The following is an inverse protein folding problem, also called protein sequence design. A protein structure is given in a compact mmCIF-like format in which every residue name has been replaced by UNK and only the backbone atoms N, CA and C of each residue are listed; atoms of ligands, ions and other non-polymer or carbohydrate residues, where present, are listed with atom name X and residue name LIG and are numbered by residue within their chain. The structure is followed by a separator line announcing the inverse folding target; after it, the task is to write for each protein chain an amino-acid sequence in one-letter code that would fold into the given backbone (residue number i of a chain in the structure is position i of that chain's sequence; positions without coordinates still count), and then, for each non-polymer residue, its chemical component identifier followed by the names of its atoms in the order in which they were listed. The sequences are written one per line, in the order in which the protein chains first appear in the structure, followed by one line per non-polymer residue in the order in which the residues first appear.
data_IF_747278720652
#
_entry.id   IF_747278720652
#
_cell.length_a   1.000
_cell.length_b   1.000
_cell.length_c   1.000
_cell.angle_alpha   90.00
_cell.angle_beta   90.00
_cell.angle_gamma   90.00
#
_symmetry.space_group_name_H-M   'P 1'
#
loop_
_entity.id
_entity.type
_entity.pdbx_description
1 polymer ?
#
# COMPACT_ATOMS: atom_id res chain seq x y z
N UNK A 1 14.84 25.45 2.47
CA UNK A 1 14.26 24.81 1.33
C UNK A 1 12.70 24.16 2.24
N UNK A 2 11.89 25.08 1.97
CA UNK A 2 10.19 24.85 2.35
C UNK A 2 10.21 23.47 1.92
N UNK A 3 9.92 22.31 2.49
CA UNK A 3 9.25 21.35 2.57
C UNK A 3 7.93 21.86 1.80
N UNK A 4 7.43 21.73 0.79
CA UNK A 4 6.36 21.51 0.46
C UNK A 4 5.37 21.15 0.73
N UNK A 5 4.11 21.34 1.41
CA UNK A 5 3.05 20.60 2.07
C UNK A 5 2.13 20.28 1.17
N UNK A 6 2.65 19.29 -0.06
CA UNK A 6 1.65 18.60 -1.01
C UNK A 6 1.42 17.37 -0.38
N UNK A 7 -0.13 17.05 -1.06
CA UNK A 7 -0.61 15.96 -1.17
C UNK A 7 -0.84 14.96 -2.65
N UNK A 8 -0.01 13.53 -2.72
CA UNK A 8 -0.52 13.16 -4.15
C UNK A 8 -1.24 12.12 -4.27
N UNK A 9 -2.17 11.87 -4.76
CA UNK A 9 -2.88 10.73 -4.77
C UNK A 9 -3.10 10.29 -6.52
N UNK A 10 -3.01 9.13 -6.26
CA UNK A 10 -2.72 8.13 -7.26
C UNK A 10 -4.60 7.89 -7.90
N UNK A 11 -4.56 7.74 -9.28
CA UNK A 11 -5.64 7.65 -10.14
C UNK A 11 -5.61 6.19 -10.68
N UNK A 12 -6.17 5.34 -10.94
CA UNK A 12 -6.60 4.17 -11.43
C UNK A 12 -7.83 3.85 -12.09
N UNK A 13 -7.73 3.56 -13.26
CA UNK A 13 -8.53 3.32 -14.57
C UNK A 13 -9.20 1.70 -14.48
N UNK A 14 -10.14 1.33 -14.33
CA UNK A 14 -10.38 0.28 -14.54
C UNK A 14 -9.11 -1.37 -14.89
N UNK A 15 -9.01 -1.92 -14.33
CA UNK A 15 -8.18 -2.69 -14.01
C UNK A 15 -6.44 -3.23 -14.34
N UNK A 16 -6.39 -1.69 -14.24
CA UNK A 16 -5.45 -1.49 -14.19
C UNK A 16 -4.42 -1.61 -12.81
N UNK A 17 -3.31 -2.26 -12.85
CA UNK A 17 -2.56 -2.11 -11.39
C UNK A 17 -1.52 -1.22 -11.17
N UNK A 18 -1.05 -0.24 -12.35
CA UNK A 18 -0.54 0.49 -12.17
C UNK A 18 -1.38 2.42 -12.69
N UNK A 19 -1.12 3.24 -11.71
CA UNK A 19 -1.84 4.52 -11.63
C UNK A 19 -1.60 5.03 -12.94
N UNK A 20 -2.89 5.59 -13.70
CA UNK A 20 -3.04 6.39 -14.86
C UNK A 20 -2.40 7.23 -14.43
N UNK A 21 -2.63 8.00 -13.65
CA UNK A 21 -2.65 9.61 -13.47
C UNK A 21 -2.72 10.16 -11.79
N UNK A 22 -1.81 11.13 -12.02
CA UNK A 22 -1.64 11.65 -10.85
C UNK A 22 -2.49 13.13 -10.17
N UNK A 23 -3.05 13.12 -9.34
CA UNK A 23 -3.78 14.47 -8.71
C UNK A 23 -2.70 15.12 -7.88
N UNK A 24 -2.08 16.42 -7.74
CA UNK A 24 -1.36 16.85 -6.84
C UNK A 24 -2.03 17.96 -6.33
N UNK A 25 -2.54 17.88 -4.98
CA UNK A 25 -2.85 19.25 -4.06
C UNK A 25 -1.79 19.68 -2.67
N UNK A 26 -2.35 20.89 -2.51
CA UNK A 26 -1.83 21.56 -1.57
C UNK A 26 -2.86 21.19 0.07
N UNK A 27 -1.46 20.90 0.96
CA UNK A 27 -2.22 19.70 1.59
C UNK A 27 -2.99 20.30 2.69
N UNK A 28 -2.71 21.83 3.09
CA UNK A 28 -3.64 22.71 3.91
C UNK A 28 -4.74 23.14 3.57
N UNK A 29 -4.75 23.58 2.02
CA UNK A 29 -5.82 24.36 1.50
C UNK A 29 -7.12 22.84 0.63
N UNK A 30 -6.49 21.95 0.64
CA UNK A 30 -6.81 20.87 -0.28
C UNK A 30 -7.12 21.58 -1.61
N UNK A 31 -6.66 22.59 -1.86
CA UNK A 31 -6.73 23.02 -3.31
C UNK A 31 -5.87 22.71 -4.50
N UNK A 32 -6.18 21.66 -5.46
CA UNK A 32 -5.68 20.73 -6.75
C UNK A 32 -4.74 21.72 -7.10
N UNK A 33 -3.80 21.71 -7.94
CA UNK A 33 -3.01 22.29 -8.49
C UNK A 33 -2.08 21.84 -9.51
N UNK A 34 -2.21 20.51 -9.43
CA UNK A 34 -1.90 19.58 -10.59
C UNK A 34 -2.75 18.62 -11.31
N UNK A 35 -2.16 17.91 -12.13
CA UNK A 35 -2.88 16.51 -12.36
C UNK A 35 -1.95 16.50 -13.48
N UNK A 36 -1.60 14.67 -14.06
CA UNK A 36 -1.01 14.32 -14.60
C UNK A 36 -1.14 12.98 -14.95
N UNK A 37 -1.71 13.00 -16.60
CA UNK A 37 -1.87 11.83 -17.25
C UNK A 37 -0.78 11.04 -17.71
N UNK A 38 -0.53 9.56 -17.22
CA UNK A 38 0.70 9.08 -17.71
C UNK A 38 0.37 7.84 -19.17
N UNK A 39 0.29 8.06 -19.73
CA UNK A 39 -0.21 7.10 -21.00
C UNK A 39 1.04 6.47 -21.61
N UNK A 40 0.87 5.27 -21.20
CA UNK A 40 1.91 4.05 -21.35
C UNK A 40 2.22 3.61 -22.55
N UNK A 41 0.44 3.52 -22.94
CA UNK A 41 0.57 3.24 -24.46
C UNK A 41 0.73 4.14 -25.21
N UNK A 42 0.33 4.73 -25.35
CA UNK A 42 0.97 5.96 -26.85
C UNK A 42 2.28 6.51 -26.01
N UNK A 43 2.56 6.41 -25.05
CA UNK A 43 3.93 6.72 -24.30
C UNK A 43 3.81 8.31 -24.42
N UNK A 44 2.82 8.76 -23.94
CA UNK A 44 2.33 10.54 -23.87
C UNK A 44 2.01 10.64 -21.94
N UNK A 45 3.04 12.02 -21.60
CA UNK A 45 2.51 12.93 -20.38
C UNK A 45 1.73 13.60 -20.46
N UNK A 46 0.88 13.85 -20.57
CA UNK A 46 -0.15 15.10 -20.36
C UNK A 46 0.00 16.06 -18.35
N UNK A 47 0.27 17.26 -18.36
CA UNK A 47 0.13 17.85 -17.36
C UNK A 47 -0.51 18.70 -17.32
N UNK A 48 -1.25 18.97 -16.54
CA UNK A 48 -2.19 20.10 -16.56
C UNK A 48 -2.21 20.66 -15.27
N UNK A 49 -1.43 21.96 -15.28
CA UNK A 49 -1.57 23.12 -13.58
C UNK A 49 -3.07 24.02 -13.93
N UNK A 50 -3.71 23.40 -12.81
CA UNK A 50 -4.93 23.56 -12.72
C UNK A 50 -5.54 24.90 -12.18
N UNK A 51 -5.02 25.56 -11.66
CA UNK A 51 -5.06 27.17 -11.42
C UNK A 51 -4.15 28.04 -12.54
N UNK A 52 -3.70 27.70 -13.55
CA UNK A 52 -2.94 28.64 -14.81
C UNK A 52 -4.11 28.16 -15.87
N UNK A 53 -4.97 27.02 -15.97
CA UNK A 53 -5.40 26.65 -16.64
C UNK A 53 -4.34 25.95 -18.20
N UNK A 54 -3.07 25.69 -17.94
CA UNK A 54 -1.53 25.50 -18.56
C UNK A 54 -1.92 23.66 -18.85
N UNK A 55 -1.71 23.58 -20.10
CA UNK A 55 -1.67 22.09 -20.23
C UNK A 55 -0.40 21.78 -21.19
N UNK A 56 0.41 20.81 -20.67
CA UNK A 56 2.20 20.51 -21.46
C UNK A 56 1.88 19.13 -21.43
N UNK A 57 2.39 18.78 -22.74
CA UNK A 57 2.10 17.22 -23.59
C UNK A 57 3.57 17.18 -23.62
N UNK A 58 4.08 15.46 -23.38
CA UNK A 58 5.28 15.44 -23.73
C UNK A 58 5.10 13.81 -24.30
N UNK A 59 5.22 13.89 -25.82
CA UNK A 59 5.21 12.37 -26.91
C UNK A 59 6.00 11.46 -26.68
N UNK A 60 6.89 11.78 -25.62
CA UNK A 60 7.65 10.74 -25.24
C UNK A 60 8.17 10.42 -24.15
N UNK A 61 7.59 10.02 -23.29
CA UNK A 61 7.25 9.72 -21.55
C UNK A 61 8.95 9.00 -21.37
N UNK A 62 9.51 7.95 -22.48
CA UNK A 62 10.95 7.78 -22.39
C UNK A 62 11.90 8.69 -22.32
N UNK A 63 12.01 9.37 -22.85
CA UNK A 63 12.90 10.73 -22.76
C UNK A 63 12.56 11.76 -20.87
N UNK A 64 11.38 11.55 -20.68
CA UNK A 64 11.90 12.53 -19.44
C UNK A 64 12.51 11.58 -18.06
N UNK A 65 13.45 11.97 -17.89
CA UNK A 65 15.28 11.08 -16.59
C UNK A 65 14.31 10.87 -15.74
N UNK A 66 13.05 11.49 -15.07
CA UNK A 66 12.58 10.79 -13.93
C UNK A 66 11.81 9.64 -14.04
N UNK A 67 10.72 9.61 -15.42
CA UNK A 67 10.33 8.64 -15.57
C UNK A 67 11.07 7.20 -15.57
N UNK A 68 12.04 6.90 -16.35
CA UNK A 68 13.01 6.08 -16.05
C UNK A 68 13.95 6.08 -14.82
N UNK A 69 14.19 6.87 -14.45
CA UNK A 69 14.88 7.02 -12.87
C UNK A 69 13.90 6.60 -11.90
N UNK A 70 12.75 6.32 -12.27
CA UNK A 70 11.76 6.22 -11.13
C UNK A 70 11.30 4.89 -11.41
N UNK A 71 10.82 3.79 -10.98
CA UNK A 71 9.76 2.89 -11.44
C UNK A 71 8.09 3.54 -12.29
N UNK A 72 8.98 4.32 -13.37
CA UNK A 72 7.83 4.76 -14.36
C UNK A 72 6.78 5.48 -13.90
N UNK A 73 7.03 6.81 -12.96
CA UNK A 73 6.89 7.31 -11.85
C UNK A 73 5.00 6.94 -10.89
N UNK A 74 5.60 5.69 -11.11
CA UNK A 74 4.92 4.73 -9.57
C UNK A 74 5.44 5.18 -8.39
N UNK A 75 4.98 5.93 -7.68
CA UNK A 75 5.61 6.43 -6.40
C UNK A 75 5.33 6.24 -5.57
N UNK A 76 4.39 4.96 -5.02
CA UNK A 76 4.14 4.17 -4.12
C UNK A 76 4.18 2.57 -4.51
N UNK A 77 5.35 2.05 -4.18
CA UNK A 77 5.90 0.73 -4.45
C UNK A 77 5.60 -0.06 -3.17
N UNK A 78 4.42 -1.24 -3.27
CA UNK A 78 4.16 -1.79 -1.74
C UNK A 78 5.20 -3.11 -1.75
N UNK A 79 6.09 -2.58 -0.89
CA UNK A 79 6.97 -4.15 -1.03
C UNK A 79 6.75 -4.93 -0.64
N UNK A 80 6.39 -6.03 -1.56
CA UNK A 80 5.44 -7.18 -1.05
C UNK A 80 6.15 -7.93 0.32
N UNK A 81 7.41 -7.60 0.62
CA UNK A 81 7.67 -7.99 1.63
C UNK A 81 8.99 -7.42 2.15
N UNK A 82 8.23 -6.25 3.36
CA UNK A 82 9.14 -5.34 4.47
C UNK A 82 9.76 -6.57 5.04
N UNK A 83 11.23 -6.37 5.03
CA UNK A 83 12.22 -7.07 6.39
C UNK A 83 11.40 -6.82 7.77
N UNK A 84 11.22 -7.70 8.16
CA UNK A 84 10.39 -7.60 9.94
C UNK A 84 11.57 -7.00 10.34
N UNK A 85 11.33 -5.62 10.46
CA UNK A 85 12.02 -4.97 11.83
C UNK A 85 11.30 -5.59 13.03
N UNK A 86 12.07 -6.09 14.29
CA UNK A 86 11.26 -6.14 15.80
C UNK A 86 11.10 -4.74 16.04
N UNK A 87 9.80 -3.98 16.69
CA UNK A 87 9.44 -2.34 17.26
C UNK A 87 10.50 -2.58 19.01
N UNK A 88 11.52 -1.51 18.61
CA UNK A 88 12.20 -1.09 19.88
C UNK A 88 11.37 -0.39 20.96
N UNK A 89 11.14 -0.74 22.62
CA UNK A 89 10.06 -0.40 22.86
C UNK A 89 9.74 1.00 23.61
N UNK A 90 8.95 1.28 23.41
CA UNK A 90 8.57 2.84 22.94
C UNK A 90 8.63 3.67 21.88
N UNK A 91 8.47 2.81 20.64
CA UNK A 91 8.17 3.55 19.43
C UNK A 91 6.92 3.70 18.69
N UNK A 92 5.78 4.56 18.56
CA UNK A 92 5.00 4.30 17.97
C UNK A 92 4.98 3.97 16.41
N UNK A 93 4.85 2.58 16.45
CA UNK A 93 5.15 1.72 15.44
C UNK A 93 4.00 1.84 14.10
N UNK A 94 5.23 3.12 13.17
CA UNK A 94 3.93 3.66 12.14
C UNK A 94 3.88 2.36 10.88
N UNK A 95 4.37 0.85 11.06
CA UNK A 95 4.40 -0.01 10.46
C UNK A 95 4.11 -1.66 11.12
N UNK A 96 3.01 -2.04 11.13
CA UNK A 96 2.62 -3.26 11.95
C UNK A 96 1.99 -4.37 11.19
N UNK A 97 2.67 -5.32 11.72
CA UNK A 97 1.41 -6.87 11.52
C UNK A 97 0.37 -6.21 12.23
N UNK A 98 -1.29 -6.58 12.12
CA UNK A 98 -2.09 -7.05 13.10
C UNK A 98 -2.48 -8.61 12.90
N UNK A 99 -2.91 -8.90 14.22
CA UNK A 99 -3.75 -10.78 13.86
C UNK A 99 -5.30 -10.31 14.13
N UNK A 100 -5.86 -11.10 13.56
CA UNK A 100 -7.51 -11.36 13.51
C UNK A 100 -7.94 -12.68 13.22
N UNK A 101 -8.40 -13.02 14.00
CA UNK A 101 -8.99 -14.73 14.46
C UNK A 101 -10.36 -15.04 13.69
N UNK A 102 -10.53 -16.06 12.66
CA UNK A 102 -11.58 -16.80 12.23
C UNK A 102 -13.06 -16.82 13.05
N UNK A 103 -13.77 -17.68 12.56
CA UNK A 103 -14.81 -18.24 13.47
C UNK A 103 -14.21 -19.57 14.44
N UNK A 104 -15.10 -19.73 15.36
CA UNK A 104 -14.10 -21.00 16.17
C UNK A 104 -15.20 -22.17 15.44
N UNK A 105 -14.25 -23.32 15.37
CA UNK A 105 -14.71 -24.66 14.84
C UNK A 105 -14.13 -25.82 15.56
N UNK A 106 -14.42 -26.71 15.49
CA UNK A 106 -14.45 -28.42 16.51
C UNK A 106 -13.06 -28.98 15.31
N UNK A 107 -12.27 -28.99 16.06
CA UNK A 107 -11.21 -30.01 15.82
C UNK A 107 -11.30 -31.45 15.91
N UNK A 108 -10.21 -32.07 15.12
CA UNK A 108 -10.45 -33.51 15.15
C UNK A 108 -10.77 -34.26 16.47
N UNK A 109 -9.65 -33.94 17.49
CA UNK A 109 -9.30 -34.15 18.74
C UNK A 109 -10.95 -33.65 19.87
N UNK A 110 -11.74 -33.53 19.26
CA UNK A 110 -12.75 -32.64 20.13
C UNK A 110 -12.90 -31.24 20.42
N UNK A 111 -11.66 -30.77 20.60
CA UNK A 111 -11.31 -29.50 21.08
C UNK A 111 -11.81 -28.25 20.24
N UNK A 112 -11.84 -27.08 20.71
CA UNK A 112 -12.62 -25.56 19.52
C UNK A 112 -11.35 -24.83 19.66
N UNK A 113 -11.27 -24.83 18.02
CA UNK A 113 -9.84 -23.56 17.67
C UNK A 113 -10.41 -22.50 16.92
N UNK A 114 -9.99 -22.15 16.27
CA UNK A 114 -9.98 -20.99 15.45
C UNK A 114 -8.73 -20.65 14.75
N UNK A 115 -8.98 -20.26 13.42
CA UNK A 115 -7.50 -20.08 12.25
C UNK A 115 -7.15 -18.58 12.56
N UNK A 116 -6.02 -18.32 12.81
CA UNK A 116 -5.05 -16.93 12.41
C UNK A 116 -4.93 -16.57 10.89
N UNK A 117 -5.16 -14.85 11.53
CA UNK A 117 -5.14 -14.31 10.25
C UNK A 117 -3.83 -13.07 10.26
N UNK A 118 -3.46 -12.62 9.36
CA UNK A 118 -1.97 -11.53 9.50
C UNK A 118 -2.41 -10.25 8.20
N UNK A 119 -2.82 -8.87 8.80
CA UNK A 119 -2.41 -7.97 7.64
C UNK A 119 -1.35 -6.76 7.81
N UNK A 120 -1.39 -6.10 7.40
CA UNK A 120 0.02 -5.48 7.61
C UNK A 120 -0.74 -4.03 7.82
N UNK A 121 -0.53 -3.34 8.47
CA UNK A 121 -0.43 -1.99 8.71
C UNK A 121 0.51 -0.92 8.48
N UNK A 122 0.25 0.61 7.89
CA UNK A 122 0.61 1.53 8.35
C UNK A 122 -0.04 2.51 8.34
N UNK A 123 0.19 3.16 9.74
CA UNK A 123 -0.64 4.25 9.86
C UNK A 123 -1.91 4.33 10.60
N UNK A 124 -2.33 3.04 11.24
CA UNK A 124 -3.60 2.68 11.13
C UNK A 124 -4.18 1.99 9.81
N UNK A 125 -4.06 2.37 8.65
CA UNK A 125 -4.39 1.57 7.20
C UNK A 125 -3.89 0.14 7.02
N UNK A 126 -5.31 -0.41 6.47
CA UNK A 126 -4.69 -1.74 6.09
C UNK A 126 -4.27 -1.79 4.72
N UNK A 127 -3.10 -2.43 4.86
CA UNK A 127 -2.40 -2.30 3.47
C UNK A 127 -2.34 -3.60 2.26
N UNK A 128 -2.46 -4.76 3.33
CA UNK A 128 -2.68 -5.81 2.71
C UNK A 128 -4.26 -6.72 3.10
N UNK A 129 -4.81 -7.71 2.11
CA UNK A 129 -5.71 -8.38 2.79
C UNK A 129 -5.56 -9.26 3.74
N UNK A 130 -6.57 -10.12 4.41
CA UNK A 130 -5.63 -10.61 5.87
C UNK A 130 -5.82 -11.96 4.93
N UNK A 131 -4.28 -12.85 5.53
CA UNK A 131 -3.52 -14.12 4.65
C UNK A 131 -3.67 -14.87 5.84
N UNK A 132 -3.77 -16.04 5.68
CA UNK A 132 -3.31 -17.28 6.77
C UNK A 132 -2.23 -17.19 7.14
N UNK A 133 -2.29 -17.71 8.47
CA UNK A 133 -0.32 -17.53 9.44
C UNK A 133 -0.54 -19.23 9.21
N UNK A 134 0.96 -19.82 8.30
CA UNK A 134 1.40 -20.75 7.96
C UNK A 134 2.30 -20.41 9.42
N UNK A 135 2.01 -22.27 9.88
CA UNK A 135 3.06 -22.81 11.21
C UNK A 135 4.44 -23.10 9.97
N UNK A 136 5.58 -22.47 10.47
CA UNK A 136 7.01 -22.70 9.67
C UNK A 136 7.19 -24.05 9.94
N UNK A 137 7.19 -24.74 10.32
CA UNK A 137 7.68 -26.57 10.53
C UNK A 137 6.93 -27.16 9.45
N UNK A 138 5.23 -27.15 9.78
CA UNK A 138 4.54 -28.30 8.95
C UNK A 138 3.52 -27.16 7.54
N UNK A 139 4.02 -25.85 7.82
CA UNK A 139 3.02 -25.65 6.28
C UNK A 139 1.64 -25.34 6.67
N UNK A 140 1.56 -25.71 7.48
CA UNK A 140 -0.32 -25.83 7.73
C UNK A 140 -0.92 -24.43 8.21
N UNK A 141 -1.65 -24.23 8.25
CA UNK A 141 -2.48 -23.14 9.17
C UNK A 141 -2.64 -22.99 10.38
N UNK A 142 -1.78 -22.12 11.17
CA UNK A 142 -1.83 -21.74 12.54
C UNK A 142 -3.27 -21.67 12.61
N UNK A 143 -3.37 -22.96 13.86
CA UNK A 143 -4.80 -22.49 15.10
C UNK A 143 -4.60 -22.19 16.39
N UNK A 144 -5.56 -21.61 16.69
CA UNK A 144 -5.41 -21.33 18.33
C UNK A 144 -6.48 -21.73 19.22
N UNK A 145 -6.59 -21.96 20.56
CA UNK A 145 -7.42 -22.58 20.85
C UNK A 145 -8.79 -20.48 21.18
N UNK A 146 -10.03 -21.54 21.16
CA UNK A 146 -10.80 -20.20 20.87
C UNK A 146 -10.60 -18.96 22.02
N UNK A 147 -10.12 -19.32 22.75
CA UNK A 147 -9.89 -18.10 24.34
C UNK A 147 -8.33 -17.97 24.43
N UNK A 148 -7.73 -18.05 23.27
CA UNK A 148 -6.25 -18.06 23.35
C UNK A 148 -5.50 -16.76 22.21
N UNK A 149 -4.49 -16.54 22.79
CA UNK A 149 -4.06 -15.17 21.99
C UNK A 149 -3.33 -15.79 21.06
N UNK A 150 -2.68 -15.79 19.63
CA UNK A 150 -1.52 -15.75 19.12
C UNK A 150 -0.50 -15.30 19.17
N UNK A 151 0.63 -15.61 19.89
CA UNK A 151 1.84 -15.14 20.06
C UNK A 151 2.94 -15.52 19.17
N UNK A 152 3.42 -14.77 18.38
CA UNK A 152 4.36 -15.27 17.08
C UNK A 152 5.58 -15.42 17.57
N UNK A 153 5.90 -15.83 18.34
CA UNK A 153 7.27 -15.69 19.20
C UNK A 153 8.15 -17.06 18.61
#
# INVERSE_FOLDING_TARGET
MEVQNLEITEVFVDGDERARGYLIADKETNNLLYFFDVDRVDYKLTTIKIDAAQTMIFNNINEVDKYLSTNEFDFISIKDNPDFEPPTANQPITFRERYSYGACFRLQDGSYGRGVYRATYFLGIRLSSWTQVLDEESGGPVIVGCNEEYNPN
#
